data_IF_450282211438
#
_entry.id   IF_450282211438
#
_cell.length_a   1.000
_cell.length_b   1.000
_cell.length_c   1.000
_cell.angle_alpha   90.00
_cell.angle_beta   90.00
_cell.angle_gamma   90.00
#
_symmetry.space_group_name_H-M   'P 1'
#
loop_
_entity.id
_entity.type
_entity.pdbx_description
1 polymer ?
#
# COMPACT_ATOMS: atom_id res chain seq x y z
N UNK A 1 -13.96 -41.52 44.79
CA UNK A 1 -13.60 -40.69 44.51
C UNK A 1 -13.59 -40.11 43.09
N UNK A 2 -14.84 -39.42 42.67
CA UNK A 2 -14.11 -39.56 41.14
C UNK A 2 -13.71 -37.80 40.86
N UNK A 3 -12.67 -37.84 40.82
CA UNK A 3 -11.98 -36.60 40.33
C UNK A 3 -12.73 -36.10 38.64
N UNK A 4 -12.84 -34.68 38.93
CA UNK A 4 -13.61 -33.90 37.96
C UNK A 4 -12.64 -32.99 37.64
N UNK A 5 -11.98 -33.61 36.23
CA UNK A 5 -11.12 -32.32 35.75
C UNK A 5 -11.93 -31.17 35.18
N UNK A 6 -11.60 -29.74 35.44
CA UNK A 6 -12.21 -28.78 34.95
C UNK A 6 -10.80 -28.03 33.98
N UNK A 7 -11.24 -28.62 32.50
CA UNK A 7 -10.37 -28.36 31.90
C UNK A 7 -10.67 -26.79 31.98
N UNK A 8 -9.83 -25.49 32.43
CA UNK A 8 -10.00 -24.38 32.12
C UNK A 8 -9.48 -23.66 30.88
N UNK A 9 -10.84 -23.64 29.85
CA UNK A 9 -10.12 -22.95 28.61
C UNK A 9 -9.45 -21.61 28.64
N UNK A 10 -8.40 -20.90 28.77
CA UNK A 10 -7.98 -19.82 28.20
C UNK A 10 -8.31 -19.40 27.08
N UNK A 11 -8.81 -18.94 26.67
CA UNK A 11 -9.40 -18.17 25.23
C UNK A 11 -8.11 -17.01 25.14
N UNK A 12 -7.23 -17.27 24.38
CA UNK A 12 -6.30 -16.74 23.85
C UNK A 12 -6.71 -15.98 22.51
N UNK A 13 -6.50 -14.85 22.60
CA UNK A 13 -7.53 -13.65 21.51
C UNK A 13 -6.18 -13.26 20.86
N UNK A 14 -5.74 -13.88 19.35
CA UNK A 14 -5.03 -13.56 18.95
C UNK A 14 -5.41 -12.22 18.37
N UNK A 15 -4.83 -10.99 18.20
CA UNK A 15 -5.05 -9.98 17.29
C UNK A 15 -4.39 -10.19 16.33
N UNK A 16 -5.29 -10.35 15.27
CA UNK A 16 -4.53 -10.08 13.60
C UNK A 16 -4.43 -8.87 13.51
N UNK A 17 -3.40 -9.55 13.03
CA UNK A 17 -2.35 -7.92 11.98
C UNK A 17 -3.01 -7.49 11.28
N UNK A 18 -3.47 -6.47 10.82
CA UNK A 18 -4.20 -5.55 10.03
C UNK A 18 -2.56 -5.29 9.26
N UNK A 19 -2.83 -5.51 7.73
CA UNK A 19 -1.76 -5.36 6.60
C UNK A 19 -2.01 -4.70 5.55
N UNK A 20 -1.81 -2.90 5.75
CA UNK A 20 -2.29 -2.18 4.67
C UNK A 20 -0.65 -1.29 4.33
N UNK A 21 -0.83 -2.04 2.95
CA UNK A 21 0.81 -1.49 2.14
C UNK A 21 0.05 -0.49 0.80
N UNK A 22 0.74 0.32 0.14
CA UNK A 22 1.27 0.84 -1.34
C UNK A 22 1.49 -0.74 -2.22
N UNK A 23 0.26 -0.42 -3.25
CA UNK A 23 -0.23 -1.52 -4.02
C UNK A 23 0.57 -1.30 -5.61
N UNK A 24 -0.42 -0.59 -5.66
CA UNK A 24 0.13 0.21 -7.29
C UNK A 24 -0.13 1.93 -7.48
N UNK A 25 1.19 2.49 -8.50
CA UNK A 25 1.51 3.61 -8.30
C UNK A 25 1.45 4.31 -9.84
N UNK A 26 0.80 5.23 -10.29
CA UNK A 26 0.52 5.71 -11.60
C UNK A 26 1.28 7.47 -11.55
N UNK A 27 2.24 7.96 -12.09
CA UNK A 27 3.43 8.68 -12.23
C UNK A 27 3.42 9.79 -12.99
N UNK A 28 4.08 8.74 -14.24
CA UNK A 28 4.69 9.33 -15.61
C UNK A 28 4.11 8.98 -16.63
N UNK A 29 3.79 9.59 -17.70
CA UNK A 29 3.47 9.02 -18.84
C UNK A 29 3.91 9.57 -20.03
N UNK A 30 3.96 8.96 -21.32
CA UNK A 30 4.09 9.77 -22.02
C UNK A 30 3.93 10.95 -22.81
N UNK A 31 4.58 11.66 -22.86
CA UNK A 31 3.54 13.00 -22.84
C UNK A 31 3.24 13.60 -21.90
N UNK A 32 1.87 14.10 -21.48
CA UNK A 32 1.50 14.86 -20.18
C UNK A 32 1.03 13.91 -19.38
N UNK A 33 1.39 13.95 -17.95
CA UNK A 33 0.71 13.17 -16.91
C UNK A 33 -0.67 13.45 -17.15
N UNK A 34 -1.24 11.86 -17.11
CA UNK A 34 -2.80 12.07 -16.93
C UNK A 34 -3.22 10.49 -16.12
N UNK A 35 -4.00 10.35 -15.84
CA UNK A 35 -4.76 9.24 -14.85
C UNK A 35 -3.89 8.83 -14.13
N UNK A 36 -2.69 9.60 -13.34
CA UNK A 36 -2.34 9.62 -11.71
C UNK A 36 -2.99 8.81 -10.82
N UNK A 37 -2.46 8.11 -10.03
CA UNK A 37 -3.19 7.49 -9.23
C UNK A 37 -2.44 6.79 -7.60
N UNK A 38 -2.46 6.69 -6.66
CA UNK A 38 -2.02 5.84 -6.00
C UNK A 38 -2.94 4.78 -5.16
N UNK A 39 -2.52 3.53 -5.10
CA UNK A 39 -3.72 2.12 -4.51
C UNK A 39 -3.05 1.93 -3.20
N UNK A 40 -3.81 1.53 -2.14
CA UNK A 40 -3.61 0.37 -1.38
C UNK A 40 -4.17 -0.64 -1.36
N UNK A 41 -3.72 -1.56 -0.77
CA UNK A 41 -3.87 -3.18 -0.71
C UNK A 41 -3.52 -3.31 0.89
N UNK A 42 -4.89 -4.33 1.39
CA UNK A 42 -4.44 -4.83 2.88
C UNK A 42 -5.82 -5.99 3.04
N UNK A 43 -5.54 -6.23 4.45
CA UNK A 43 -6.82 -6.99 4.95
C UNK A 43 -8.24 -6.48 4.77
N UNK A 44 -8.88 -7.51 4.44
CA UNK A 44 -10.55 -6.77 3.66
C UNK A 44 -10.85 -6.45 5.64
N UNK A 45 -11.70 -5.32 5.29
CA UNK A 45 -12.62 -5.07 6.40
C UNK A 45 -11.91 -4.15 7.22
N UNK A 46 -10.28 -3.95 6.90
CA UNK A 46 -9.96 -2.36 7.15
C UNK A 46 -10.25 -1.46 7.14
N UNK A 47 -10.68 -0.42 8.29
CA UNK A 47 -10.96 0.99 7.64
C UNK A 47 -9.72 1.47 7.83
N UNK A 48 -9.99 2.81 6.48
CA UNK A 48 -8.60 3.65 6.24
C UNK A 48 -8.90 4.64 7.12
N UNK A 49 -10.46 5.00 7.70
CA UNK A 49 -10.66 6.34 8.26
C UNK A 49 -9.38 6.81 8.58
N UNK A 50 -8.66 8.43 8.64
CA UNK A 50 -7.58 8.77 9.54
C UNK A 50 -6.08 7.94 9.11
N UNK A 51 -6.25 7.54 7.87
CA UNK A 51 -5.05 7.01 7.46
C UNK A 51 -4.76 8.13 6.10
N UNK A 52 -3.02 8.28 5.70
CA UNK A 52 -2.86 9.34 4.88
C UNK A 52 -1.74 8.79 3.96
N UNK A 53 -1.67 9.17 2.52
CA UNK A 53 -0.22 9.14 1.93
C UNK A 53 0.04 10.46 2.03
N UNK A 54 1.58 10.42 2.49
CA UNK A 54 2.17 11.85 2.47
C UNK A 54 2.97 11.44 0.95
N UNK A 55 3.43 12.64 0.03
CA UNK A 55 4.27 12.81 -1.12
C UNK A 55 5.34 13.40 -0.70
N UNK A 56 6.82 13.20 -0.93
CA UNK A 56 8.15 13.57 -0.63
C UNK A 56 9.09 13.92 -1.98
N UNK A 57 9.43 14.86 -1.98
CA UNK A 57 10.43 15.16 -3.00
C UNK A 57 11.59 14.76 -2.56
N UNK A 58 12.15 13.70 -3.28
CA UNK A 58 13.62 13.28 -3.21
C UNK A 58 14.68 14.49 -3.31
N UNK A 59 14.60 15.12 -4.02
CA UNK A 59 15.76 16.28 -4.04
C UNK A 59 15.33 17.56 -3.16
N UNK A 60 15.38 16.91 -1.74
CA UNK A 60 15.81 17.69 -0.56
C UNK A 60 14.80 16.80 0.41
N UNK A 61 14.26 15.68 0.04
CA UNK A 61 13.45 14.99 1.18
C UNK A 61 12.05 15.66 1.50
N UNK A 62 11.65 16.73 1.36
CA UNK A 62 10.83 17.50 1.61
C UNK A 62 9.58 17.24 1.02
N UNK A 63 8.11 17.67 2.05
CA UNK A 63 6.80 16.73 1.42
C UNK A 63 6.42 17.86 0.62
N UNK A 64 5.63 17.87 -0.28
CA UNK A 64 5.06 18.56 -1.32
C UNK A 64 3.77 18.21 -1.64
N UNK A 65 2.61 19.06 -1.93
CA UNK A 65 1.21 18.95 -2.19
C UNK A 65 0.28 18.66 -1.16
N UNK A 66 -0.63 18.36 -0.96
CA UNK A 66 -1.49 17.81 0.32
C UNK A 66 -1.50 16.36 0.61
N UNK A 67 -1.59 16.08 2.06
CA UNK A 67 -1.47 14.76 1.95
C UNK A 67 -3.16 14.23 1.34
N UNK A 68 -3.01 12.90 1.18
CA UNK A 68 -4.08 12.12 0.44
C UNK A 68 -4.56 11.71 1.39
N UNK A 69 -5.56 12.24 1.90
CA UNK A 69 -6.62 11.49 3.10
C UNK A 69 -7.09 10.12 2.62
N UNK A 70 -6.87 8.76 3.09
CA UNK A 70 -7.81 8.35 2.68
C UNK A 70 -8.76 7.55 3.51
N UNK A 71 -9.72 6.97 3.07
CA UNK A 71 -11.33 6.93 3.56
C UNK A 71 -11.79 5.63 3.12
N UNK A 72 -13.03 5.36 3.55
CA UNK A 72 -13.59 3.68 3.18
C UNK A 72 -12.83 2.67 3.92
N UNK A 73 -13.72 1.55 3.50
CA UNK A 73 -13.22 0.42 3.93
C UNK A 73 -12.72 -0.53 2.90
N UNK A 74 -12.14 -1.03 3.01
CA UNK A 74 -10.86 -2.45 2.07
C UNK A 74 -11.88 -3.07 1.72
N UNK A 75 -12.09 -3.32 0.33
CA UNK A 75 -13.23 -4.39 0.37
C UNK A 75 -12.73 -5.91 0.38
N UNK A 76 -14.08 -6.73 0.49
CA UNK A 76 -13.58 -8.25 0.37
C UNK A 76 -13.61 -8.82 -1.31
N UNK A 77 -12.78 -9.09 -1.60
CA UNK A 77 -12.80 -9.39 -2.94
C UNK A 77 -13.84 -11.08 -3.36
N UNK A 78 -14.61 -11.19 -2.18
CA UNK A 78 -15.79 -12.42 -2.30
C UNK A 78 -14.98 -13.38 -1.79
N UNK A 79 -13.80 -13.74 -1.56
CA UNK A 79 -13.20 -14.98 -1.13
C UNK A 79 -12.66 -14.88 -0.12
N UNK A 80 -12.81 -13.76 1.01
CA UNK A 80 -12.25 -13.41 2.21
C UNK A 80 -11.00 -12.93 2.15
N UNK A 81 -10.61 -12.82 1.04
CA UNK A 81 -8.97 -11.73 0.40
C UNK A 81 -9.02 -10.47 1.06
N UNK A 82 -7.88 -10.27 1.08
CA UNK A 82 -7.86 -8.53 1.05
C UNK A 82 -8.75 -8.05 -0.25
N UNK A 83 -8.36 -7.00 -0.14
CA UNK A 83 -8.63 -5.94 -1.60
C UNK A 83 -7.80 -4.77 -1.38
N UNK A 84 -8.16 -4.23 -3.11
CA UNK A 84 -7.21 -2.97 -3.05
C UNK A 84 -8.18 -1.70 -3.16
N UNK A 85 -7.75 -0.39 -2.81
CA UNK A 85 -8.61 0.66 -3.04
C UNK A 85 -7.74 2.06 -3.45
N UNK A 86 -8.16 2.33 -4.88
CA UNK A 86 -7.13 3.32 -6.25
C UNK A 86 -7.39 4.83 -5.71
N UNK A 87 -6.74 6.37 -4.97
CA UNK A 87 -6.92 7.31 -5.28
C UNK A 87 -6.43 7.76 -6.24
N UNK A 88 -7.42 8.43 -6.86
CA UNK A 88 -7.35 9.27 -8.45
C UNK A 88 -6.73 10.35 -7.93
N UNK A 89 -5.42 10.71 -8.62
CA UNK A 89 -5.19 12.31 -8.34
C UNK A 89 -5.06 12.89 -9.45
N UNK A 90 -5.54 14.46 -9.46
CA UNK A 90 -4.88 15.69 -10.19
C UNK A 90 -4.32 15.58 -11.06
N UNK A 91 -4.09 15.92 -12.75
CA UNK A 91 -3.35 15.93 -13.43
C UNK A 91 -2.02 16.48 -12.95
N UNK A 92 -0.84 16.33 -13.03
CA UNK A 92 0.55 16.47 -12.78
C UNK A 92 0.46 16.63 -10.81
N UNK A 93 -0.13 15.55 -10.40
CA UNK A 93 -0.45 15.39 -8.64
C UNK A 93 0.73 14.61 -7.98
N UNK A 94 1.63 13.91 -8.91
CA UNK A 94 2.73 12.99 -8.41
C UNK A 94 3.85 13.67 -9.12
N UNK A 95 4.73 13.53 -8.22
CA UNK A 95 6.23 14.54 -9.55
C UNK A 95 6.84 13.10 -10.04
N UNK A 96 7.13 13.85 -11.38
CA UNK A 96 8.54 12.65 -11.98
C UNK A 96 9.60 12.61 -11.44
N UNK A 97 9.96 11.85 -10.77
CA UNK A 97 11.55 11.95 -10.29
C UNK A 97 12.35 10.91 -9.82
N UNK A 98 13.67 11.52 -9.92
CA UNK A 98 14.68 10.60 -9.77
C UNK A 98 15.43 11.13 -8.78
N UNK A 99 15.45 10.88 -7.26
CA UNK A 99 14.22 10.03 -7.10
C UNK A 99 13.14 11.31 -6.39
N UNK A 100 11.92 10.46 -6.55
CA UNK A 100 10.24 11.27 -5.53
C UNK A 100 9.76 9.77 -4.97
N UNK A 101 9.16 9.85 -3.85
CA UNK A 101 8.31 9.08 -3.02
C UNK A 101 7.33 9.48 -2.19
N UNK A 102 6.97 8.29 -1.59
CA UNK A 102 5.47 8.35 -0.67
C UNK A 102 5.80 7.88 0.60
N UNK A 103 5.00 8.54 1.46
CA UNK A 103 4.90 7.70 3.19
C UNK A 103 3.32 7.40 3.15
N UNK A 104 3.02 5.83 3.26
CA UNK A 104 1.88 5.83 4.07
C UNK A 104 1.90 5.45 5.75
N UNK A 105 0.67 6.32 5.72
CA UNK A 105 0.77 6.71 7.66
C UNK A 105 -0.75 6.32 7.95
N UNK A 106 -0.62 5.39 8.67
CA UNK A 106 -1.85 5.06 9.75
C UNK A 106 -2.80 5.71 10.10
N UNK A 107 -3.80 5.65 11.19
CA UNK A 107 -4.54 6.46 11.91
C UNK A 107 -3.74 7.19 13.43
N UNK A 108 -3.21 5.95 13.34
CA UNK A 108 -2.20 6.55 14.94
C UNK A 108 -0.80 7.31 14.56
N UNK A 109 -1.06 7.97 13.27
CA UNK A 109 0.28 8.95 12.82
C UNK A 109 1.59 7.78 12.75
N UNK A 110 1.62 6.47 12.64
CA UNK A 110 2.63 6.13 12.58
C UNK A 110 3.07 5.77 10.67
N UNK A 111 4.22 5.73 10.65
CA UNK A 111 5.00 5.32 8.90
C UNK A 111 4.88 4.33 8.87
N UNK A 112 3.99 3.41 8.19
CA UNK A 112 3.83 2.06 7.75
C UNK A 112 4.61 1.70 6.94
N UNK A 113 4.85 2.31 5.71
CA UNK A 113 5.36 2.05 4.43
C UNK A 113 6.39 3.87 3.94
N UNK A 114 7.06 3.46 3.65
CA UNK A 114 7.76 4.35 3.24
C UNK A 114 9.01 4.13 2.13
N UNK A 115 8.51 4.60 0.91
CA UNK A 115 8.86 3.99 -0.98
C UNK A 115 9.33 5.71 -1.84
N UNK A 116 10.02 5.14 -2.46
CA UNK A 116 10.72 6.25 -3.62
C UNK A 116 10.40 5.37 -4.99
N UNK A 117 10.79 5.85 -5.86
CA UNK A 117 10.77 5.39 -7.36
C UNK A 117 12.05 6.11 -8.13
N UNK A 118 13.41 5.58 -8.62
CA UNK A 118 14.35 6.16 -9.44
C UNK A 118 14.85 6.28 -7.99
N UNK A 119 15.40 5.55 -7.35
CA UNK A 119 16.10 5.86 -6.14
C UNK A 119 15.97 5.98 -4.68
N UNK A 120 16.67 6.39 -4.02
CA UNK A 120 16.10 6.09 -2.38
C UNK A 120 16.72 7.58 -1.85
N UNK A 121 16.13 8.06 -0.76
CA UNK A 121 16.11 9.54 -0.26
C UNK A 121 16.21 9.73 1.46
N UNK A 122 16.60 10.15 1.89
CA UNK A 122 16.04 10.29 3.73
C UNK A 122 15.25 11.87 3.34
N UNK A 123 14.24 11.54 4.11
CA UNK A 123 12.94 12.44 4.96
C UNK A 123 13.34 13.58 5.80
N UNK A 124 13.34 14.82 5.32
CA UNK A 124 13.85 16.37 5.96
C UNK A 124 12.79 16.51 6.64
N UNK A 125 11.09 16.54 6.34
CA UNK A 125 10.45 16.69 7.22
C UNK A 125 9.41 15.66 7.24
N UNK A 126 8.11 16.19 7.53
CA UNK A 126 7.08 15.54 7.40
C UNK A 126 7.03 14.06 8.06
N UNK A 127 5.56 13.32 8.94
CA UNK A 127 6.23 12.23 9.15
C UNK A 127 6.91 10.86 9.18
N UNK A 128 7.50 11.31 8.08
CA UNK A 128 8.68 10.02 7.36
C UNK A 128 10.12 11.05 8.26
N UNK A 129 9.70 11.96 8.45
CA UNK A 129 10.90 12.56 9.02
C UNK A 129 12.55 11.69 9.56
N UNK A 130 13.61 11.72 8.73
CA UNK A 130 14.92 10.63 9.28
C UNK A 130 14.51 9.89 9.05
N UNK A 131 13.59 9.15 8.26
CA UNK A 131 13.04 7.88 7.56
C UNK A 131 14.43 7.84 6.22
N UNK A 132 14.62 6.86 5.64
CA UNK A 132 15.17 6.48 4.55
C UNK A 132 14.05 5.86 3.43
N UNK A 133 13.71 6.16 2.10
CA UNK A 133 12.79 5.64 1.63
C UNK A 133 13.41 4.20 1.14
N UNK A 134 12.27 3.15 1.07
CA UNK A 134 13.09 1.91 0.42
C UNK A 134 12.94 2.18 -1.40
N UNK A 135 13.54 2.09 -2.11
CA UNK A 135 12.95 2.05 -3.62
C UNK A 135 12.40 1.16 -4.15
N UNK A 136 11.41 1.66 -4.80
CA UNK A 136 10.80 0.21 -5.47
C UNK A 136 11.05 -0.45 -6.41
N UNK A 137 12.75 0.31 -7.24
CA UNK A 137 13.64 -0.65 -8.11
C UNK A 137 12.90 -0.61 -9.85
N UNK A 138 11.71 -0.40 -10.21
CA UNK A 138 11.43 -0.37 -10.96
C UNK A 138 10.54 1.32 -11.54
N UNK A 139 10.41 1.96 -12.82
CA UNK A 139 9.73 2.85 -13.09
C UNK A 139 8.90 3.28 -13.89
N UNK A 140 8.42 4.24 -14.17
CA UNK A 140 7.90 5.09 -15.06
C UNK A 140 8.61 6.04 -15.76
N UNK A 141 8.98 6.17 -17.02
CA UNK A 141 9.54 7.43 -17.93
C UNK A 141 8.43 8.29 -18.72
N UNK A 142 9.35 8.95 -19.13
CA UNK A 142 8.45 9.99 -20.90
C UNK A 142 7.96 9.21 -21.78
N UNK A 143 8.08 7.62 -21.66
CA UNK A 143 7.84 6.92 -22.45
C UNK A 143 6.35 5.67 -22.21
N UNK A 144 6.30 5.57 -20.54
CA UNK A 144 5.29 5.14 -20.25
C UNK A 144 3.94 5.33 -21.05
N UNK A 145 2.94 4.10 -21.79
CA UNK A 145 1.96 4.57 -21.95
C UNK A 145 0.81 4.63 -21.07
N UNK A 146 -0.38 5.60 -21.67
CA UNK A 146 -1.16 5.75 -20.78
C UNK A 146 -1.98 4.37 -20.57
N UNK A 147 -2.64 3.95 -19.36
CA UNK A 147 -3.05 2.43 -18.96
C UNK A 147 -2.37 1.36 -18.60
N UNK A 148 -0.94 1.79 -18.40
CA UNK A 148 0.31 1.39 -17.76
C UNK A 148 0.97 2.33 -16.59
N UNK A 149 0.80 1.09 -15.40
CA UNK A 149 1.38 1.50 -13.72
C UNK A 149 2.59 0.79 -13.66
N UNK A 150 3.17 1.12 -12.12
CA UNK A 150 3.51 0.57 -11.49
C UNK A 150 3.13 -0.46 -10.74
N UNK A 151 3.05 -1.92 -9.98
CA UNK A 151 2.32 -2.28 -9.28
C UNK A 151 3.16 -3.93 -8.72
N UNK A 152 2.78 -3.81 -7.24
CA UNK A 152 2.97 -4.89 -6.44
C UNK A 152 2.44 -6.74 -6.87
N UNK A 153 3.40 -7.62 -7.52
CA UNK A 153 3.28 -8.86 -7.81
C UNK A 153 3.53 -9.63 -7.02
N UNK A 154 3.08 -10.95 -6.09
CA UNK A 154 3.59 -11.79 -5.47
C UNK A 154 3.75 -13.57 -5.64
N UNK A 155 2.99 -13.20 -6.96
CA UNK A 155 3.04 -14.73 -7.70
C UNK A 155 2.64 -15.95 -7.15
N UNK A 156 1.49 -15.37 -6.02
CA UNK A 156 0.69 -16.16 -5.29
C UNK A 156 1.15 -16.21 -4.00
N UNK A 157 2.20 -15.80 -3.78
CA UNK A 157 3.07 -15.81 -2.23
C UNK A 157 2.48 -15.01 -1.23
N UNK A 158 3.41 -14.73 -0.57
CA UNK A 158 2.97 -13.67 1.13
C UNK A 158 3.15 -12.50 0.34
N UNK A 159 1.90 -11.31 0.99
CA UNK A 159 1.69 -9.88 -0.05
C UNK A 159 3.11 -9.30 1.16
N UNK A 160 3.52 -8.07 1.22
CA UNK A 160 3.32 -7.16 0.16
C UNK A 160 3.87 -7.44 -1.23
N UNK A 161 4.42 -8.43 -1.75
CA UNK A 161 4.94 -8.69 -2.67
C UNK A 161 6.23 -7.74 -3.63
N UNK A 162 6.34 -8.06 -4.77
CA UNK A 162 7.49 -7.58 -5.31
C UNK A 162 7.35 -6.73 -6.39
N UNK A 163 7.39 -5.00 -6.57
CA UNK A 163 7.31 -4.45 -7.61
C UNK A 163 7.57 -4.71 -9.24
N UNK A 164 6.65 -4.55 -9.85
CA UNK A 164 6.68 -4.55 -11.49
C UNK A 164 6.01 -3.92 -12.46
N UNK A 165 6.72 -3.90 -13.38
CA UNK A 165 6.05 -2.63 -14.31
C UNK A 165 7.03 -2.09 -15.23
N UNK A 166 6.70 -0.68 -16.07
CA UNK A 166 5.38 -0.59 -16.32
C UNK A 166 4.66 -1.96 -17.08
N UNK A 167 3.20 -1.88 -16.18
CA UNK A 167 2.48 -3.12 -17.29
C UNK A 167 0.77 -2.84 -17.15
N UNK A 168 -0.11 -3.28 -17.54
CA UNK A 168 -1.47 -3.04 -17.54
C UNK A 168 -2.23 -2.67 -16.32
N UNK A 169 -2.84 -1.32 -15.94
CA UNK A 169 -3.02 -0.62 -14.44
C UNK A 169 -4.29 -1.60 -14.32
N UNK A 170 -4.44 -1.75 -12.69
CA UNK A 170 -5.29 -2.79 -12.06
C UNK A 170 -6.32 -1.57 -11.04
N UNK A 171 -6.82 -0.58 -11.47
CA UNK A 171 -7.16 0.34 -10.72
C UNK A 171 -8.39 -0.16 -9.63
N UNK A 172 -8.29 -0.37 -8.25
CA UNK A 172 -9.68 -0.75 -7.27
C UNK A 172 -9.85 -2.39 -7.78
N UNK A 173 -8.68 -3.22 -8.44
CA UNK A 173 -8.87 -4.27 -8.83
C UNK A 173 -7.35 -4.84 -8.54
N UNK A 174 -7.69 -6.58 -7.64
CA UNK A 174 -6.30 -7.22 -7.50
C UNK A 174 -5.20 -6.81 -8.38
N UNK A 175 -4.26 -6.70 -8.30
CA UNK A 175 -2.74 -6.76 -9.04
C UNK A 175 -3.01 -8.19 -9.63
N UNK A 176 -2.49 -7.80 -11.10
CA UNK A 176 -1.74 -8.95 -11.85
C UNK A 176 -1.17 -10.52 -11.22
N UNK A 177 -1.73 -11.38 -10.83
CA UNK A 177 -0.53 -12.37 -10.45
C UNK A 177 -0.37 -11.94 -9.23
N UNK A 178 -1.30 -11.21 -8.47
CA UNK A 178 -1.10 -11.27 -6.76
C UNK A 178 -2.06 -11.99 -6.09
N UNK A 179 -1.74 -12.13 -5.03
CA UNK A 179 -2.80 -12.75 -3.94
C UNK A 179 -2.91 -11.90 -2.45
N UNK A 180 -4.11 -11.61 -2.36
CA UNK A 180 -4.18 -10.48 -1.38
C UNK A 180 -4.20 -10.70 -0.12
N UNK A 181 -3.85 -10.62 1.58
CA UNK A 181 -4.06 -11.05 2.72
C UNK A 181 -5.17 -11.55 2.95
N UNK A 182 -5.73 -12.74 3.21
CA UNK A 182 -7.34 -13.49 3.76
C UNK A 182 -7.08 -12.95 5.37
N UNK A 183 -8.27 -12.60 6.02
CA UNK A 183 -8.16 -12.79 7.26
C UNK A 183 -8.46 -14.24 8.05
N UNK A 184 -7.10 -14.31 8.52
CA UNK A 184 -7.40 -16.03 9.13
C UNK A 184 -8.68 -15.96 10.18
N UNK A 185 -9.47 -16.60 9.78
CA UNK A 185 -10.88 -16.62 10.83
C UNK A 185 -10.39 -17.86 12.16
N UNK A 186 -10.40 -17.52 12.84
CA UNK A 186 -10.63 -18.57 14.41
C UNK A 186 -10.24 -19.84 13.62
N UNK A 187 -10.00 -20.87 13.47
CA UNK A 187 -10.25 -22.34 13.82
C UNK A 187 -10.32 -22.62 14.98
N UNK A 188 -11.52 -22.80 15.50
CA UNK A 188 -11.68 -23.22 16.82
C UNK A 188 -11.43 -24.46 16.58
N UNK A 189 -10.83 -25.48 17.19
CA UNK A 189 -10.37 -26.46 17.53
C UNK A 189 -11.45 -27.56 18.42
N UNK A 190 -12.32 -27.97 17.61
CA UNK A 190 -13.78 -28.70 19.07
C UNK A 190 -12.82 -29.78 19.85
#
# INVERSE_FOLDING_TARGET
>A
MRSIFVTLLLGLSFSAWSIVFINEIHYDNAGADVNEFVEVAGTAGTDLTGWTIVLYNGNGGVTYGSAINLSGTLPDDGSGGGTSMAFVLPSNGLQNGAPDGMALIDNTATVVEFISYEGSFTANNGPALGLTSVDIGVSETNSTPTGNSLQRTDNGATSPGTWVGPIAETPGATNTGQMLPVELQNFSVE
#
